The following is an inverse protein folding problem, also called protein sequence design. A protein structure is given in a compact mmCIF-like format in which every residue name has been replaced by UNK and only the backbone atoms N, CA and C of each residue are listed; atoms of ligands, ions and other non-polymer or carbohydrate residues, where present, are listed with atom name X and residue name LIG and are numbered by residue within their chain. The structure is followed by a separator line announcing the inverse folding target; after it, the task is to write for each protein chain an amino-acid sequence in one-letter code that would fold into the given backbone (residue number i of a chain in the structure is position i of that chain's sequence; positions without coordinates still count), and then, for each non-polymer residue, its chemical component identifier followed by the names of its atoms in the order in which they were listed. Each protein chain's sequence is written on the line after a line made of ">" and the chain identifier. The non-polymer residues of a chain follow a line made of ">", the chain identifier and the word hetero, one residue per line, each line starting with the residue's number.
data_IF_206028049579
#
_entry.id   IF_206028049579
#
_cell.length_a   1.000
_cell.length_b   1.000
_cell.length_c   1.000
_cell.angle_alpha   90.00
_cell.angle_beta   90.00
_cell.angle_gamma   90.00
#
_symmetry.space_group_name_H-M   'P 1'
#
loop_
_entity.id
_entity.type
_entity.pdbx_description
1 polymer ?
#
# COMPACT_ATOMS: atom_id res chain seq x y z
N UNK A 1 -6.44 1.96 -16.12
CA UNK A 1 -6.78 1.59 -14.96
C UNK A 1 -8.70 1.33 -14.48
N UNK A 2 -8.68 0.63 -14.20
CA UNK A 2 -10.94 0.92 -13.56
C UNK A 2 -10.86 1.89 -13.18
N UNK A 3 -12.16 2.51 -13.31
CA UNK A 3 -12.33 3.72 -12.23
C UNK A 3 -12.36 3.52 -10.90
N UNK A 4 -12.76 2.33 -10.58
CA UNK A 4 -12.90 1.81 -9.10
C UNK A 4 -11.51 1.53 -7.97
N UNK A 5 -10.95 1.14 -8.91
CA UNK A 5 -9.44 1.12 -8.32
C UNK A 5 -8.46 2.55 -8.81
N UNK A 6 -8.43 3.15 -9.52
CA UNK A 6 -7.91 4.49 -9.55
C UNK A 6 -8.92 4.87 -8.11
N UNK A 7 -9.97 5.72 -8.24
CA UNK A 7 -10.66 6.46 -7.00
C UNK A 7 -10.51 6.23 -5.64
N UNK A 8 -10.60 4.61 -5.80
CA UNK A 8 -9.33 4.37 -4.17
C UNK A 8 -8.75 4.66 -4.19
N UNK A 9 -7.52 3.91 -5.14
CA UNK A 9 -5.83 4.73 -4.82
C UNK A 9 -5.97 5.68 -4.26
N UNK A 10 -6.50 6.71 -5.29
CA UNK A 10 -6.55 8.27 -4.99
C UNK A 10 -7.45 9.07 -3.97
N UNK A 11 -8.49 8.42 -3.58
CA UNK A 11 -8.85 8.60 -2.10
C UNK A 11 -8.19 7.75 -0.76
N UNK A 12 -7.07 6.70 -0.64
CA UNK A 12 -6.10 6.73 0.14
C UNK A 12 -5.12 7.08 -0.07
N UNK A 13 -4.55 7.85 -0.59
CA UNK A 13 -3.48 8.68 -1.17
C UNK A 13 -3.70 10.39 -0.52
N UNK A 14 -4.61 10.78 -1.01
CA UNK A 14 -5.55 12.10 -0.30
C UNK A 14 -5.60 11.94 0.93
N UNK A 15 -6.35 10.64 1.60
CA UNK A 15 -6.27 10.77 2.98
C UNK A 15 -5.28 10.33 4.05
N UNK A 16 -4.00 9.93 3.17
CA UNK A 16 -2.70 9.60 3.76
C UNK A 16 -2.08 10.87 4.44
N UNK A 17 -2.11 11.90 2.88
CA UNK A 17 -1.99 13.33 2.94
C UNK A 17 -2.64 14.34 4.29
N UNK A 18 -3.95 13.84 4.20
CA UNK A 18 -4.41 14.63 5.11
C UNK A 18 -4.36 14.07 6.39
N UNK A 19 -4.29 12.82 6.84
CA UNK A 19 -3.62 12.66 8.28
C UNK A 19 -2.27 12.90 8.30
N UNK A 20 -1.29 13.38 7.80
CA UNK A 20 -0.09 13.80 7.91
C UNK A 20 -0.14 15.40 8.01
N UNK A 21 -1.52 15.98 7.67
CA UNK A 21 -1.83 17.75 8.15
C UNK A 21 -2.34 18.00 8.96
N UNK A 22 -3.58 17.00 9.16
CA UNK A 22 -4.59 17.39 10.32
C UNK A 22 -4.84 15.98 11.19
N UNK A 23 -4.99 16.16 12.67
CA UNK A 23 -5.13 15.50 13.60
C UNK A 23 -6.87 14.48 13.27
N UNK A 24 -7.09 14.23 12.35
CA UNK A 24 -8.37 13.55 12.34
C UNK A 24 -8.53 12.04 13.21
N UNK A 25 -9.35 11.59 13.89
CA UNK A 25 -9.26 10.70 14.97
C UNK A 25 -9.36 9.29 14.09
N UNK A 26 -10.16 9.12 13.09
CA UNK A 26 -10.74 8.40 11.98
C UNK A 26 -9.92 8.02 10.69
N UNK A 27 -9.34 8.67 10.55
CA UNK A 27 -7.99 9.01 9.52
C UNK A 27 -7.50 7.67 9.48
N UNK A 28 -7.07 7.58 10.44
CA UNK A 28 -5.92 5.79 10.50
C UNK A 28 -6.71 4.69 10.22
N UNK A 29 -8.24 4.79 10.58
CA UNK A 29 -9.31 3.38 10.18
C UNK A 29 -9.56 3.55 8.97
N UNK A 30 -10.00 4.56 8.31
CA UNK A 30 -10.75 4.75 7.26
C UNK A 30 -9.53 4.33 5.89
N UNK A 31 -8.24 4.52 5.55
CA UNK A 31 -7.00 4.71 5.43
C UNK A 31 -6.80 3.01 5.20
N UNK A 32 -6.85 1.61 6.22
CA UNK A 32 -6.75 0.79 6.61
C UNK A 32 -7.96 -0.42 6.11
N UNK A 33 -9.46 0.44 6.16
CA UNK A 33 -10.51 -0.09 5.22
C UNK A 33 -10.48 0.28 3.90
N UNK A 34 -9.97 1.09 3.65
CA UNK A 34 -10.03 1.54 1.38
C UNK A 34 -9.04 0.55 1.11
N UNK A 35 -7.55 0.38 1.78
CA UNK A 35 -6.53 -0.43 1.33
C UNK A 35 -6.40 -2.15 1.89
N UNK A 36 -7.63 -2.14 2.39
CA UNK A 36 -7.89 -3.59 2.61
C UNK A 36 -9.25 -3.91 1.63
N UNK A 37 -10.27 -3.39 0.93
CA UNK A 37 -10.53 -3.05 -0.13
C UNK A 37 -10.29 -3.32 -1.06
N UNK A 38 -8.87 -2.50 -1.57
CA UNK A 38 -8.26 -2.62 -2.64
C UNK A 38 -7.29 -3.43 -2.88
N UNK A 39 -6.71 -4.13 -1.19
CA UNK A 39 -5.98 -5.22 -1.20
C UNK A 39 -6.82 -6.67 -1.64
N UNK A 40 -7.73 -6.97 -1.41
CA UNK A 40 -9.01 -7.96 -1.51
C UNK A 40 -9.36 -7.60 -3.24
N UNK A 41 -9.88 -6.24 -3.67
CA UNK A 41 -9.77 -6.51 -5.22
C UNK A 41 -8.71 -6.71 -5.94
N UNK A 42 -7.46 -6.72 -5.44
CA UNK A 42 -6.06 -7.34 -6.47
C UNK A 42 -6.32 -8.89 -6.11
N UNK A 43 -6.58 -9.32 -4.86
CA UNK A 43 -6.24 -10.65 -4.57
C UNK A 43 -7.37 -11.40 -4.92
N UNK A 44 -8.61 -11.20 -4.57
CA UNK A 44 -9.51 -11.76 -5.10
C UNK A 44 -9.96 -11.94 -6.48
N UNK A 45 -10.33 -10.74 -6.88
CA UNK A 45 -10.65 -10.32 -8.45
C UNK A 45 -9.86 -9.84 -9.64
N UNK A 46 -8.55 -10.18 -9.27
CA UNK A 46 -7.30 -10.22 -10.14
C UNK A 46 -7.45 -10.74 -11.58
N UNK A 47 -8.28 -11.87 -11.64
CA UNK A 47 -8.13 -13.20 -12.98
C UNK A 47 -9.08 -12.04 -13.67
N UNK A 48 -10.27 -10.95 -13.30
CA UNK A 48 -11.36 -10.26 -13.98
C UNK A 48 -10.38 -8.74 -14.25
N UNK A 49 -9.95 -8.59 -12.78
CA UNK A 49 -9.63 -7.14 -13.10
C UNK A 49 -8.87 -6.79 -14.04
N UNK A 50 -7.46 -7.86 -13.91
CA UNK A 50 -6.31 -7.48 -14.82
C UNK A 50 -6.82 -7.82 -15.96
N UNK A 51 -7.53 -8.91 -16.30
CA UNK A 51 -8.02 -9.09 -17.40
C UNK A 51 -9.37 -7.89 -18.36
N UNK A 52 -9.62 -7.10 -17.63
CA UNK A 52 -10.80 -6.38 -18.35
C UNK A 52 -12.21 -6.83 -18.38
N UNK A 53 -12.41 -7.71 -17.84
CA UNK A 53 -13.42 -8.31 -17.66
C UNK A 53 -14.45 -7.13 -17.05
N UNK A 54 -15.73 -7.03 -17.15
CA UNK A 54 -16.64 -6.22 -16.39
C UNK A 54 -16.99 -7.51 -15.10
N UNK A 55 -17.47 -6.62 -14.34
CA UNK A 55 -18.03 -6.76 -12.83
C UNK A 55 -18.97 -7.96 -12.89
N UNK A 56 -20.21 -7.42 -13.70
CA UNK A 56 -21.42 -8.00 -14.03
C UNK A 56 -20.86 -10.10 -14.96
N UNK A 57 -19.57 -9.98 -15.64
CA UNK A 57 -19.37 -10.82 -16.19
C UNK A 57 -18.16 -11.75 -15.46
N UNK A 58 -17.84 -11.45 -14.36
CA UNK A 58 -16.65 -12.31 -13.73
C UNK A 58 -17.31 -13.93 -13.63
N UNK A 59 -18.21 -14.20 -12.48
CA UNK A 59 -19.06 -15.68 -13.11
C UNK A 59 -19.50 -15.87 -14.12
N UNK A 60 -19.57 -15.77 -15.46
CA UNK A 60 -19.28 -16.42 -16.75
C UNK A 60 -18.23 -16.91 -17.35
N UNK A 61 -18.23 -18.28 -17.59
CA UNK A 61 -16.93 -19.16 -18.21
C UNK A 61 -16.86 -18.59 -20.14
N UNK A 62 -17.63 -17.97 -20.27
CA UNK A 62 -18.17 -17.65 -21.95
C UNK A 62 -16.99 -15.99 -21.60
N UNK A 63 -16.63 -15.78 -20.93
CA UNK A 63 -16.21 -14.41 -20.34
C UNK A 63 -14.09 -14.43 -20.67
N UNK A 64 -14.15 -15.89 -20.49
CA UNK A 64 -12.65 -16.75 -20.14
C UNK A 64 -11.76 -17.56 -21.46
N UNK A 65 -12.84 -17.62 -22.68
CA UNK A 65 -12.77 -18.32 -23.67
C UNK A 65 -11.33 -18.41 -24.71
N UNK A 66 -11.06 -17.11 -24.38
CA UNK A 66 -10.00 -16.06 -25.57
C UNK A 66 -9.06 -15.73 -23.86
N UNK A 67 -8.89 -16.47 -23.20
CA UNK A 67 -8.10 -16.10 -22.02
C UNK A 67 -7.41 -17.64 -21.72
N UNK A 68 -5.97 -17.61 -22.31
CA UNK A 68 -4.95 -18.74 -22.08
C UNK A 68 -4.53 -18.82 -20.57
N UNK A 69 -4.56 -19.90 -20.70
CA UNK A 69 -4.79 -21.03 -18.59
C UNK A 69 -3.41 -20.20 -17.86
N UNK A 70 -2.41 -19.83 -18.52
CA UNK A 70 -0.94 -19.36 -18.53
C UNK A 70 -1.00 -18.10 -18.24
N UNK A 71 -2.11 -17.08 -18.58
CA UNK A 71 -2.78 -15.76 -18.28
C UNK A 71 -3.45 -15.70 -17.44
N UNK A 72 -4.12 -16.51 -17.06
CA UNK A 72 -5.15 -16.26 -15.71
C UNK A 72 -4.42 -16.92 -14.24
N UNK A 73 -3.49 -17.95 -14.81
CA UNK A 73 -2.42 -17.95 -13.14
C UNK A 73 -1.39 -17.15 -13.13
N UNK A 74 -0.79 -16.19 -14.40
CA UNK A 74 0.06 -15.08 -13.96
C UNK A 74 -0.95 -13.65 -13.37
N UNK A 75 -2.17 -13.67 -13.82
CA UNK A 75 -3.25 -12.33 -13.49
C UNK A 75 -3.34 -12.89 -12.04
N UNK A 76 -3.24 -14.00 -11.73
CA UNK A 76 -3.76 -14.47 -10.17
C UNK A 76 -2.51 -14.42 -9.20
N UNK A 77 -1.53 -14.53 -9.48
CA UNK A 77 -0.36 -14.48 -9.05
C UNK A 77 0.19 -12.74 -9.20
N UNK A 78 0.32 -12.06 -10.19
CA UNK A 78 0.09 -10.20 -10.40
C UNK A 78 -0.68 -9.85 -9.09
N UNK A 79 -2.31 -10.40 -8.99
CA UNK A 79 -2.98 -9.78 -8.15
C UNK A 79 -2.71 -10.21 -6.70
N UNK A 80 -1.74 -11.70 -6.51
CA UNK A 80 -1.35 -11.86 -5.00
C UNK A 80 -0.36 -10.94 -4.50
N UNK A 81 0.63 -10.28 -5.67
CA UNK A 81 1.68 -9.56 -5.64
C UNK A 81 1.50 -8.07 -5.49
N UNK A 82 0.20 -7.44 -5.71
CA UNK A 82 -0.38 -6.22 -5.87
C UNK A 82 -0.82 -6.25 -4.83
N UNK A 83 -1.89 -6.82 -4.31
CA UNK A 83 -2.55 -6.94 -2.69
C UNK A 83 -1.66 -6.92 -1.67
N UNK A 84 -0.59 -8.04 -1.77
CA UNK A 84 0.70 -7.81 -0.42
C UNK A 84 1.41 -6.48 -0.46
N UNK A 85 1.78 -5.56 -1.44
CA UNK A 85 2.58 -4.39 -1.88
C UNK A 85 1.39 -3.44 -1.38
N UNK A 86 0.29 -3.42 -1.80
CA UNK A 86 -0.83 -2.83 -1.41
C UNK A 86 -1.03 -2.69 0.44
N UNK A 87 -1.03 -3.87 0.71
CA UNK A 87 -0.92 -4.16 2.45
C UNK A 87 0.56 -3.87 2.75
N UNK A 88 1.58 -3.66 2.20
CA UNK A 88 2.82 -3.12 2.47
C UNK A 88 2.82 -1.71 2.93
N UNK A 89 2.76 -0.96 2.12
CA UNK A 89 2.73 0.23 1.73
C UNK A 89 2.01 1.37 3.19
N UNK A 90 0.49 0.52 3.40
CA UNK A 90 -0.38 0.33 4.29
C UNK A 90 0.61 0.39 5.88
N UNK A 91 1.17 -1.06 6.04
CA UNK A 91 1.75 -0.99 7.33
C UNK A 91 3.23 -0.23 7.38
N UNK A 92 3.40 0.44 6.25
CA UNK A 92 4.74 1.86 6.36
C UNK A 92 4.37 2.78 6.40
N UNK A 93 2.91 3.48 6.03
CA UNK A 93 2.88 4.95 6.55
C UNK A 93 2.39 4.71 7.53
N UNK A 94 1.48 3.53 8.21
CA UNK A 94 0.87 3.15 9.92
C UNK A 94 1.72 3.36 10.84
N UNK A 95 3.31 2.99 10.34
CA UNK A 95 4.35 3.04 11.51
C UNK A 95 4.31 1.74 12.33
N UNK A 96 3.34 0.52 11.53
CA UNK A 96 3.12 -0.47 12.06
C UNK A 96 4.40 -1.48 12.33
N UNK A 97 4.81 -2.32 13.01
CA UNK A 97 5.55 -3.47 13.08
C UNK A 97 6.03 -3.90 11.24
N UNK A 98 7.53 -4.10 11.62
CA UNK A 98 7.51 -4.87 10.43
C UNK A 98 7.71 -4.14 8.86
N UNK A 99 6.90 -2.88 8.82
CA UNK A 99 6.44 -2.16 7.62
C UNK A 99 7.41 -1.83 6.76
N UNK A 100 8.65 -1.78 7.38
CA UNK A 100 9.95 -1.45 6.26
C UNK A 100 10.32 -3.00 5.23
N UNK A 101 10.00 -4.05 7.00
CA UNK A 101 10.80 -5.32 6.03
C UNK A 101 9.61 -5.90 4.57
N UNK A 102 8.23 -5.77 5.11
CA UNK A 102 7.20 -6.49 4.47
C UNK A 102 6.82 -5.33 3.19
N UNK A 103 7.40 -3.98 3.11
CA UNK A 103 7.48 -3.27 1.81
C UNK A 103 8.52 -3.74 1.25
N UNK A 104 9.68 -4.12 1.84
CA UNK A 104 10.73 -4.33 0.97
C UNK A 104 10.66 -6.20 -0.07
N UNK A 105 10.08 -6.69 1.25
CA UNK A 105 9.21 -8.08 0.22
C UNK A 105 8.39 -7.91 -0.60
N UNK A 106 7.44 -6.97 -0.47
CA UNK A 106 6.56 -6.26 -1.57
C UNK A 106 7.37 -5.99 -2.58
N UNK A 107 7.95 -5.13 -2.64
CA UNK A 107 8.86 -4.46 -3.64
C UNK A 107 9.78 -5.40 -4.48
N UNK A 108 9.97 -6.42 -3.68
CA UNK A 108 11.06 -8.07 -4.68
C UNK A 108 10.17 -8.76 -5.35
N UNK A 109 8.55 -8.84 -4.68
CA UNK A 109 7.98 -9.85 -5.46
C UNK A 109 7.12 -8.98 -6.71
N UNK A 110 7.19 -7.52 -6.95
CA UNK A 110 7.37 -7.19 -7.68
C UNK A 110 8.06 -7.48 -9.27
N UNK A 111 9.52 -7.55 -8.65
CA UNK A 111 10.34 -8.06 -9.94
C UNK A 111 10.36 -8.99 -11.18
N UNK A 112 10.17 -10.19 -10.06
CA UNK A 112 10.00 -10.99 -11.52
C UNK A 112 8.62 -10.84 -12.23
N UNK A 113 7.69 -10.64 -11.85
CA UNK A 113 6.39 -9.82 -12.54
C UNK A 113 6.84 -9.22 -13.64
N UNK A 114 7.03 -7.55 -13.33
CA UNK A 114 7.67 -7.05 -14.19
C UNK A 114 8.52 -7.75 -15.45
N UNK A 115 9.27 -8.28 -14.87
CA UNK A 115 10.38 -9.03 -15.81
C UNK A 115 9.81 -9.41 -17.00
N UNK A 116 9.29 -10.39 -16.87
CA UNK A 116 7.77 -11.09 -17.58
C UNK A 116 7.09 -10.55 -17.98
N UNK A 117 6.48 -8.97 -17.76
CA UNK A 117 5.70 -8.33 -18.37
C UNK A 117 6.04 -7.39 -19.39
N UNK A 118 7.46 -6.72 -19.34
CA UNK A 118 8.45 -6.00 -20.00
C UNK A 118 8.91 -7.14 -21.01
N UNK A 119 9.24 -8.01 -20.90
CA UNK A 119 9.37 -9.28 -22.14
C UNK A 119 8.28 -9.57 -23.30
N UNK A 120 7.27 -10.21 -22.19
CA UNK A 120 6.37 -9.90 -23.21
C UNK A 120 5.35 -8.94 -24.15
N UNK A 121 5.51 -7.63 -23.23
CA UNK A 121 5.27 -6.10 -23.96
C UNK A 121 6.02 -6.01 -25.15
N UNK A 122 7.89 -6.38 -25.29
CA UNK A 122 8.48 -6.12 -26.41
C UNK A 122 8.05 -7.39 -27.03
N UNK A 123 8.33 -8.77 -27.03
CA UNK A 123 7.67 -9.62 -28.24
C UNK A 123 6.21 -9.67 -28.78
N UNK A 124 5.36 -8.89 -28.06
CA UNK A 124 3.69 -8.90 -28.63
C UNK A 124 2.95 -7.70 -28.51
N UNK A 125 3.62 -6.66 -28.12
CA UNK A 125 3.31 -5.36 -28.16
C UNK A 125 1.43 -5.47 -27.74
N UNK A 126 1.01 -6.19 -27.11
CA UNK A 126 -0.47 -6.75 -26.76
C UNK A 126 -0.69 -5.24 -25.81
N UNK A 127 -2.05 -4.44 -26.09
CA UNK A 127 -3.04 -3.93 -24.85
C UNK A 127 -2.59 -3.75 -23.50
N UNK A 128 -2.83 -5.30 -23.37
CA UNK A 128 -2.70 -6.12 -22.04
C UNK A 128 -1.66 -5.91 -21.13
N UNK A 129 -0.46 -6.18 -21.58
CA UNK A 129 1.01 -6.18 -21.02
C UNK A 129 1.14 -4.68 -20.89
N UNK A 130 0.60 -3.85 -21.67
CA UNK A 130 1.26 -2.63 -21.63
C UNK A 130 0.31 -1.49 -20.15
N UNK A 131 -1.18 -2.04 -20.67
CA UNK A 131 -2.11 -1.56 -19.17
C UNK A 131 -1.46 -2.48 -18.07
N UNK A 132 -0.97 -3.42 -18.02
CA UNK A 132 -0.13 -4.26 -16.72
C UNK A 132 0.73 -2.94 -16.09
N UNK A 133 1.64 -3.28 -17.19
CA UNK A 133 3.00 -2.64 -16.37
C UNK A 133 2.29 -1.10 -16.30
N UNK A 134 1.98 -0.56 -16.61
CA UNK A 134 1.33 0.94 -15.86
C UNK A 134 0.43 0.56 -14.51
N UNK A 135 0.03 -0.26 -14.30
CA UNK A 135 -0.43 -0.80 -12.93
C UNK A 135 0.68 -1.15 -12.41
N UNK A 136 1.74 -1.91 -12.32
CA UNK A 136 3.00 -2.16 -12.08
C UNK A 136 3.63 -1.14 -11.29
N UNK A 137 3.58 -0.09 -12.18
CA UNK A 137 4.98 1.16 -11.94
C UNK A 137 4.58 2.34 -11.31
N UNK A 138 2.84 2.33 -11.67
CA UNK A 138 2.32 3.57 -10.39
C UNK A 138 2.21 2.76 -9.04
N UNK A 139 1.94 1.65 -8.88
CA UNK A 139 2.04 0.92 -7.43
C UNK A 139 3.32 0.89 -6.78
N UNK A 140 3.92 0.25 -7.75
CA UNK A 140 5.37 0.53 -7.10
C UNK A 140 6.52 1.93 -7.07
N UNK A 141 5.92 2.24 -7.86
CA UNK A 141 6.23 4.20 -7.45
C UNK A 141 6.07 4.78 -6.17
N UNK A 142 4.63 4.46 -5.76
CA UNK A 142 4.06 4.85 -4.51
C UNK A 142 5.11 3.74 -3.15
N UNK A 143 5.00 2.55 -3.61
CA UNK A 143 6.20 1.49 -2.69
C UNK A 143 7.53 1.97 -2.44
N UNK A 144 8.05 1.98 -3.79
CA UNK A 144 9.16 3.04 -3.72
C UNK A 144 9.48 4.04 -2.88
N UNK A 145 8.68 5.59 -3.28
CA UNK A 145 8.85 6.90 -2.45
C UNK A 145 8.60 6.38 -0.71
N UNK A 146 7.65 5.39 -0.30
CA UNK A 146 7.28 4.86 0.99
C UNK A 146 9.13 4.21 1.93
N UNK A 147 9.34 3.57 1.26
CA UNK A 147 10.30 2.31 0.73
C UNK A 147 11.29 3.49 1.52
N UNK A 148 11.79 4.76 0.89
CA UNK A 148 12.89 5.82 1.15
C UNK A 148 12.47 6.84 2.35
N UNK A 149 11.16 7.31 2.74
CA UNK A 149 10.84 7.58 3.64
C UNK A 149 11.03 7.19 4.67
N UNK A 150 11.85 7.30 5.87
CA UNK A 150 12.22 7.08 6.93
C UNK A 150 10.86 7.44 8.13
N UNK A 151 10.65 5.82 9.01
CA UNK A 151 9.55 6.04 9.97
C UNK A 151 9.43 7.70 11.26
N UNK A 152 10.60 7.31 11.35
CA UNK A 152 11.06 9.04 11.97
C UNK A 152 10.35 10.17 11.38
N UNK A 153 10.76 10.39 9.98
CA UNK A 153 10.28 11.47 9.21
C UNK A 153 8.83 11.49 9.19
N UNK A 154 8.06 10.87 8.53
CA UNK A 154 6.66 10.77 9.15
C UNK A 154 6.49 10.90 10.35
N UNK A 155 6.44 10.60 11.30
CA UNK A 155 6.30 10.97 12.82
C UNK A 155 6.34 12.38 13.03
N UNK A 156 7.61 12.90 12.39
CA UNK A 156 7.93 14.48 12.73
C UNK A 156 7.12 15.22 11.89
N UNK A 157 6.39 14.61 10.72
CA UNK A 157 5.77 15.30 10.00
C UNK A 157 4.08 15.35 10.48
N UNK A 158 3.89 14.52 11.33
CA UNK A 158 2.41 14.28 11.42
C UNK A 158 2.45 14.79 13.18
N UNK A 159 3.59 15.15 13.67
CA UNK A 159 3.01 15.72 15.12
C UNK A 159 3.92 16.85 14.93
N UNK A 160 4.32 17.68 14.14
CA UNK A 160 5.28 19.18 13.49
C UNK A 160 4.98 19.94 14.60
N UNK A 161 3.24 20.19 15.32
CA UNK A 161 3.15 20.85 16.30
C UNK A 161 3.67 20.50 17.90
N UNK A 162 4.06 19.16 17.97
CA UNK A 162 4.39 18.66 19.01
C UNK A 162 5.75 18.11 19.53
N UNK A 163 7.05 19.06 19.19
CA UNK A 163 8.49 18.47 19.18
C UNK A 163 8.62 17.28 20.09
N UNK A 164 8.32 17.61 21.56
CA UNK A 164 8.31 16.84 22.92
C UNK A 164 8.41 15.47 22.53
N UNK A 165 7.46 15.46 21.90
CA UNK A 165 6.08 14.11 21.92
C UNK A 165 7.21 13.47 20.32
N UNK A 166 7.73 13.75 19.74
CA UNK A 166 8.17 13.64 18.45
C UNK A 166 9.47 13.10 18.70
N UNK A 167 10.47 13.76 19.85
CA UNK A 167 11.78 13.55 20.39
C UNK A 167 11.68 12.37 21.43
N UNK A 168 10.91 12.25 22.61
CA UNK A 168 10.51 11.52 23.30
C UNK A 168 10.45 9.79 23.21
N UNK A 169 9.26 9.54 21.59
CA UNK A 169 9.43 8.50 20.77
C UNK A 169 10.50 8.05 19.91
N UNK A 170 11.45 9.44 19.50
CA UNK A 170 12.43 8.60 18.90
C UNK A 170 13.71 8.07 19.89
N UNK A 171 13.51 8.91 21.07
CA UNK A 171 14.61 7.97 22.38
C UNK A 171 13.89 6.90 22.48
N UNK A 172 12.60 6.52 22.70
CA UNK A 172 12.09 5.30 22.88
C UNK A 172 12.63 4.29 21.55
N UNK A 173 12.50 4.85 20.46
CA UNK A 173 12.73 4.00 19.44
C UNK A 173 14.57 3.31 19.45
N UNK A 174 15.20 4.21 20.18
CA UNK A 174 16.73 3.49 20.09
C UNK A 174 16.70 2.67 21.24
N UNK A 175 16.62 2.49 22.78
CA UNK A 175 16.08 1.74 23.14
C UNK A 175 14.61 1.10 24.23
N UNK A 176 13.86 0.47 23.05
CA UNK A 176 12.41 0.19 23.28
C UNK A 176 12.32 -0.81 24.26
N UNK A 177 13.32 -1.16 25.47
CA UNK A 177 13.46 -2.40 26.29
C UNK A 177 13.32 -1.56 27.29
N UNK A 178 13.38 -0.48 27.58
CA UNK A 178 13.51 0.95 28.68
C UNK A 178 12.62 0.93 28.59
N UNK A 179 11.62 1.12 30.32
CA UNK A 179 10.44 1.28 30.60
C UNK A 179 10.34 2.79 31.22
N UNK A 180 11.38 3.24 31.31
CA UNK A 180 11.87 4.94 32.05
C UNK A 180 11.38 5.70 30.86
N UNK A 181 11.86 5.08 29.63
CA UNK A 181 11.49 5.99 28.15
C UNK A 181 10.43 5.84 27.37
N UNK A 182 9.99 4.60 27.74
CA UNK A 182 7.92 4.32 27.69
C UNK A 182 6.80 4.80 28.35
N UNK A 183 7.90 5.50 29.89
CA UNK A 183 6.29 5.81 30.99
C UNK A 183 6.48 7.57 30.12
N UNK A 184 7.81 8.18 30.05
CA UNK A 184 7.93 9.21 29.84
C UNK A 184 7.13 10.15 28.48
N UNK A 185 7.10 8.78 26.99
CA UNK A 185 6.50 9.00 25.93
C UNK A 185 5.20 8.71 26.63
N UNK A 186 4.66 8.08 27.26
CA UNK A 186 2.94 7.87 27.03
C UNK A 186 2.58 8.79 28.48
N UNK A 187 3.32 9.78 29.33
CA UNK A 187 3.13 10.38 29.82
C UNK A 187 2.75 12.22 29.25
N UNK A 188 3.78 12.34 28.27
CA UNK A 188 3.80 13.31 27.30
C UNK A 188 2.84 12.99 25.86
N UNK A 189 2.59 11.83 26.08
CA UNK A 189 1.18 11.86 25.28
C UNK A 189 -0.14 11.75 25.52
N UNK A 190 0.00 11.89 26.61
CA UNK A 190 -1.13 11.79 27.42
C UNK A 190 -1.82 13.24 27.68
N UNK A 191 -0.34 14.10 27.99
CA UNK A 191 -0.53 15.60 28.04
C UNK A 191 -1.08 16.26 26.46
N UNK A 192 -0.24 15.99 25.40
CA UNK A 192 -0.98 16.26 23.52
C UNK A 192 -2.33 15.74 23.40
N UNK A 193 -2.96 14.72 24.24
CA UNK A 193 -4.07 14.32 24.24
C UNK A 193 -5.32 15.30 25.02
N UNK A 194 -4.55 15.28 26.30
CA UNK A 194 -5.59 16.48 26.77
C UNK A 194 -5.17 17.94 26.33
N UNK A 195 -4.99 18.56 25.26
CA UNK A 195 -4.75 19.89 24.75
C UNK A 195 -5.21 19.96 23.72
N UNK A 196 -5.82 18.83 23.06
CA UNK A 196 -6.58 18.87 21.99
C UNK A 196 -7.99 18.66 22.23
#
# INVERSE_FOLDING_TARGET
>A
MKQTEISIGLAILLLMVLRLCFTYPYAALLITLLTLLLSMLYFVFSFGLLNQIRFRNLFKKESYKDISILRVIGTMGTGLVLSILSISILFKFQRWPYGNIILLIGLASVLPIVTVVIFKFFTHKNRFYKTLLIRLTIISAVGILFFFIKSETLLALKFRDFPEYVEAVKNEMKDPENLELQKITNDIRLKMESTE
#
